data_IF_995630727202
#
_entry.id   IF_995630727202
#
_cell.length_a   1.000
_cell.length_b   1.000
_cell.length_c   1.000
_cell.angle_alpha   90.00
_cell.angle_beta   90.00
_cell.angle_gamma   90.00
#
_symmetry.space_group_name_H-M   'P 1'
#
loop_
_entity.id
_entity.type
_entity.pdbx_description
1 polymer ?
#
# COMPACT_ATOMS: atom_id res chain seq x y z
N UNK A 1 -25.89 -39.53 45.00
CA UNK A 1 -25.59 -39.83 43.73
C UNK A 1 -25.40 -37.96 44.31
N UNK A 2 -23.75 -38.11 44.04
CA UNK A 2 -23.49 -36.52 44.31
C UNK A 2 -22.64 -36.13 42.63
N UNK A 3 -23.81 -35.19 41.83
CA UNK A 3 -23.13 -34.43 40.84
C UNK A 3 -22.09 -33.50 41.09
N UNK A 4 -21.18 -33.76 40.57
CA UNK A 4 -20.18 -32.23 40.90
C UNK A 4 -20.36 -31.51 39.47
N UNK A 5 -20.48 -30.20 40.17
CA UNK A 5 -20.83 -29.15 39.16
C UNK A 5 -19.51 -28.73 38.39
N UNK A 6 -19.21 -29.01 36.91
CA UNK A 6 -17.71 -28.86 36.72
C UNK A 6 -17.65 -27.14 36.83
N UNK A 7 -16.52 -26.96 37.60
CA UNK A 7 -16.20 -25.85 37.19
C UNK A 7 -15.94 -24.81 35.97
N UNK A 8 -15.95 -24.01 35.71
CA UNK A 8 -15.63 -23.32 33.99
C UNK A 8 -14.63 -23.03 34.29
N UNK A 9 -13.37 -24.04 33.08
CA UNK A 9 -12.21 -23.90 33.03
C UNK A 9 -11.93 -22.14 32.32
N UNK A 10 -11.76 -20.94 33.09
CA UNK A 10 -11.30 -20.29 32.20
C UNK A 10 -10.61 -20.47 31.42
N UNK A 11 -11.23 -20.11 30.22
CA UNK A 11 -10.18 -19.91 28.47
C UNK A 11 -10.17 -18.52 28.76
N UNK A 12 -8.46 -18.75 28.84
CA UNK A 12 -7.49 -18.05 28.65
C UNK A 12 -7.52 -17.61 27.27
N UNK A 13 -7.67 -16.83 26.92
CA UNK A 13 -7.46 -16.26 25.73
C UNK A 13 -6.22 -15.98 25.41
N UNK A 14 -5.43 -16.82 25.26
CA UNK A 14 -3.75 -16.63 24.90
C UNK A 14 -3.63 -15.13 24.11
N UNK A 15 -2.75 -14.41 24.75
CA UNK A 15 -3.21 -13.15 24.06
C UNK A 15 -1.80 -13.62 22.70
N UNK A 16 -3.06 -12.83 21.41
CA UNK A 16 -2.35 -12.49 19.86
C UNK A 16 -0.51 -13.70 20.33
N UNK A 17 -1.08 -14.16 19.09
CA UNK A 17 0.35 -15.34 19.48
C UNK A 17 1.73 -14.04 18.80
N UNK A 18 2.64 -14.08 19.32
CA UNK A 18 4.17 -12.39 19.22
C UNK A 18 3.59 -12.79 17.38
N UNK A 19 3.92 -11.77 17.02
CA UNK A 19 3.36 -10.93 16.09
C UNK A 19 5.11 -12.47 14.98
N UNK A 20 4.16 -12.68 14.44
CA UNK A 20 5.10 -13.52 13.63
C UNK A 20 6.08 -12.57 12.67
N UNK A 21 7.88 -13.09 12.30
CA UNK A 21 8.78 -12.38 12.03
C UNK A 21 8.66 -11.01 11.48
N UNK A 22 7.65 -11.38 10.54
CA UNK A 22 7.25 -10.05 9.62
C UNK A 22 6.87 -8.78 9.24
N UNK A 23 5.06 -9.71 9.94
CA UNK A 23 4.27 -8.69 10.76
C UNK A 23 4.36 -7.24 11.71
N UNK A 24 5.38 -7.12 12.34
CA UNK A 24 5.67 -6.25 13.41
C UNK A 24 6.76 -5.11 12.81
N UNK A 25 7.26 -5.39 11.45
CA UNK A 25 8.03 -4.40 10.66
C UNK A 25 7.66 -3.13 10.26
N UNK A 26 6.45 -3.42 10.02
CA UNK A 26 5.27 -2.34 8.75
C UNK A 26 4.03 -2.26 9.31
N UNK A 27 3.78 -0.99 9.88
CA UNK A 27 2.28 -0.55 9.74
C UNK A 27 1.76 -0.20 8.18
N UNK A 28 0.62 -0.97 7.80
CA UNK A 28 0.34 -1.11 7.15
C UNK A 28 -1.16 0.03 6.98
N UNK A 29 -0.66 0.95 5.93
CA UNK A 29 -1.80 1.99 5.62
C UNK A 29 -2.27 1.87 4.34
N UNK A 30 -3.95 0.87 4.34
CA UNK A 30 -4.16 0.56 3.00
C UNK A 30 -5.27 2.32 2.09
N UNK A 31 -4.91 1.87 0.85
CA UNK A 31 -5.70 3.59 0.25
C UNK A 31 -6.16 2.97 -1.15
N UNK A 32 -7.14 3.91 -1.35
CA UNK A 32 -7.36 3.95 -3.28
C UNK A 32 -7.38 5.03 -3.48
N UNK A 33 -7.25 5.55 -4.77
CA UNK A 33 -6.66 6.49 -5.70
C UNK A 33 -7.67 6.39 -7.01
N UNK A 34 -8.11 6.92 -8.02
CA UNK A 34 -8.13 7.23 -9.07
C UNK A 34 -6.81 7.80 -9.78
N UNK A 35 -6.76 7.76 -10.89
CA UNK A 35 -5.35 8.30 -11.98
C UNK A 35 -6.12 9.01 -12.73
N UNK A 36 -6.22 10.50 -12.88
CA UNK A 36 -7.23 11.12 -13.89
C UNK A 36 -6.72 11.09 -15.56
N UNK A 37 -5.37 10.90 -15.86
CA UNK A 37 -4.98 11.14 -17.16
C UNK A 37 -5.39 10.03 -18.03
N UNK A 38 -6.17 10.35 -19.30
CA UNK A 38 -6.49 9.64 -20.20
C UNK A 38 -5.83 8.83 -20.95
N UNK A 39 -4.40 9.01 -21.03
CA UNK A 39 -3.20 8.82 -21.79
C UNK A 39 -1.68 9.06 -21.44
N UNK A 40 -0.82 8.16 -21.87
CA UNK A 40 0.32 8.82 -21.82
C UNK A 40 1.50 8.60 -22.88
N UNK A 41 2.15 10.14 -23.35
CA UNK A 41 3.20 9.50 -24.16
C UNK A 41 3.65 9.00 -24.60
N UNK A 42 4.48 8.40 -25.51
CA UNK A 42 5.35 7.47 -25.65
C UNK A 42 6.54 7.56 -25.03
N UNK A 43 7.50 6.49 -23.84
CA UNK A 43 8.45 7.29 -22.81
C UNK A 43 8.05 8.66 -22.34
N UNK A 44 7.17 9.11 -21.75
CA UNK A 44 6.44 9.90 -21.01
C UNK A 44 5.93 9.12 -19.79
N UNK A 45 6.31 10.13 -18.46
CA UNK A 45 5.76 10.40 -17.46
C UNK A 45 4.42 11.12 -17.14
N UNK A 46 3.15 10.46 -16.61
CA UNK A 46 2.43 11.51 -15.73
C UNK A 46 2.49 11.03 -14.51
N UNK A 47 2.52 12.07 -13.17
CA UNK A 47 2.55 12.21 -12.00
C UNK A 47 0.89 12.94 -11.43
N UNK A 48 0.45 12.40 -10.24
CA UNK A 48 -0.74 12.80 -9.47
C UNK A 48 -0.27 12.58 -7.75
N UNK A 49 -0.45 13.64 -7.18
CA UNK A 49 -0.61 13.62 -5.82
C UNK A 49 -1.62 13.27 -4.80
N UNK A 50 -1.93 11.76 -4.12
CA UNK A 50 -2.60 11.60 -3.59
C UNK A 50 -2.96 12.03 -1.95
N UNK A 51 -3.85 12.49 -1.33
CA UNK A 51 -3.47 12.39 -0.08
C UNK A 51 -4.06 11.19 1.19
N UNK A 52 -2.77 10.55 1.69
CA UNK A 52 -2.82 9.58 2.55
C UNK A 52 -2.64 10.10 3.98
N UNK A 53 -3.50 9.89 4.74
CA UNK A 53 -3.20 10.12 5.97
C UNK A 53 -2.41 9.29 7.02
N UNK A 54 -1.55 9.77 7.60
CA UNK A 54 -0.75 8.80 8.08
C UNK A 54 0.69 8.51 7.45
N UNK A 55 0.35 8.72 6.36
CA UNK A 55 2.23 8.10 5.38
C UNK A 55 3.52 9.80 5.83
N UNK A 56 4.44 9.10 6.39
CA UNK A 56 5.59 9.67 6.22
C UNK A 56 6.64 9.65 5.12
N UNK A 57 7.37 10.89 5.13
CA UNK A 57 8.79 10.57 3.94
C UNK A 57 9.54 9.30 4.68
N UNK A 58 9.94 8.56 3.63
CA UNK A 58 10.39 7.43 3.94
C UNK A 58 9.81 6.20 4.05
N UNK A 59 8.55 6.11 4.03
CA UNK A 59 7.58 4.94 3.91
C UNK A 59 7.54 4.56 2.33
N UNK A 60 7.64 3.19 2.44
CA UNK A 60 7.52 2.51 1.31
C UNK A 60 5.92 2.95 0.58
N UNK A 61 5.54 2.67 -1.09
CA UNK A 61 4.47 3.23 -1.35
C UNK A 61 4.10 1.57 -2.13
N UNK A 62 3.21 1.11 -2.32
CA UNK A 62 2.90 -0.29 -3.30
C UNK A 62 1.71 0.26 -3.80
N UNK A 63 1.68 -0.21 -5.27
CA UNK A 63 0.04 0.27 -5.91
C UNK A 63 0.60 -0.89 -7.19
N UNK A 64 -1.23 -1.81 -6.77
CA UNK A 64 -1.78 -2.66 -6.92
C UNK A 64 -3.08 -1.91 -7.89
N UNK A 65 -2.84 -2.38 -10.16
CA UNK A 65 -3.63 -2.11 -10.83
C UNK A 65 -4.84 -2.87 -10.18
N UNK A 66 -6.41 -2.67 -10.17
CA UNK A 66 -7.15 -3.37 -10.40
C UNK A 66 -7.73 -3.60 -12.02
N UNK A 67 -7.01 -3.76 -12.76
CA UNK A 67 -7.05 -4.55 -14.17
C UNK A 67 -5.84 -4.05 -14.95
N UNK A 68 -5.93 -4.92 -15.55
CA UNK A 68 -4.14 -5.31 -16.94
C UNK A 68 -3.69 -4.07 -17.40
N UNK A 69 -2.84 -3.98 -16.61
CA UNK A 69 -2.00 -2.42 -17.19
C UNK A 69 -0.83 -2.96 -18.55
N UNK A 70 -1.18 -3.04 -19.77
CA UNK A 70 -0.14 -3.09 -20.63
C UNK A 70 1.08 -1.82 -21.20
N UNK A 71 1.90 -1.68 -20.95
CA UNK A 71 2.87 -0.97 -21.47
C UNK A 71 2.66 0.52 -20.27
N UNK A 72 2.57 0.89 -19.11
CA UNK A 72 2.83 1.22 -17.93
C UNK A 72 3.73 0.33 -16.95
N UNK A 73 4.03 0.96 -16.07
CA UNK A 73 4.93 1.20 -15.04
C UNK A 73 4.50 2.16 -14.03
N UNK A 74 4.12 1.87 -12.63
CA UNK A 74 3.58 2.54 -11.61
C UNK A 74 4.40 2.37 -10.62
N UNK A 75 4.94 3.57 -9.68
CA UNK A 75 5.71 3.62 -8.48
C UNK A 75 5.02 4.97 -8.12
N UNK A 76 5.00 4.75 -6.68
CA UNK A 76 4.98 5.68 -5.74
C UNK A 76 5.90 6.01 -4.75
N UNK A 77 5.78 7.32 -4.40
CA UNK A 77 6.68 7.51 -2.82
C UNK A 77 5.66 8.81 -2.46
N UNK A 78 6.46 8.89 -1.06
CA UNK A 78 5.84 9.71 0.41
C UNK A 78 6.52 11.00 0.18
N UNK A 79 6.18 12.48 -0.92
CA UNK A 79 6.67 13.18 -1.13
C UNK A 79 6.61 14.06 0.86
N UNK A 80 5.87 14.25 1.12
CA UNK A 80 5.74 14.95 2.59
C UNK A 80 4.59 14.13 3.57
N UNK A 81 4.54 14.71 4.49
CA UNK A 81 3.18 14.55 5.28
C UNK A 81 1.88 14.15 4.75
N UNK A 82 1.35 13.17 4.67
CA UNK A 82 -0.33 12.68 4.16
C UNK A 82 0.23 13.05 2.35
N UNK A 83 1.18 13.22 2.05
CA UNK A 83 0.81 13.18 0.67
C UNK A 83 1.96 12.00 -0.25
N UNK A 84 1.50 11.10 -0.87
CA UNK A 84 1.65 10.29 -2.06
C UNK A 84 1.92 10.49 -3.07
N UNK A 85 3.07 10.99 -3.92
CA UNK A 85 2.83 11.03 -5.22
C UNK A 85 2.84 9.65 -6.44
N UNK A 86 2.03 9.82 -7.14
CA UNK A 86 2.01 8.62 -8.04
C UNK A 86 2.50 8.84 -9.36
N UNK A 87 3.78 7.94 -9.80
CA UNK A 87 4.41 8.26 -11.20
C UNK A 87 4.18 6.76 -12.32
N UNK A 88 2.99 7.15 -12.94
CA UNK A 88 3.16 5.96 -13.97
C UNK A 88 3.83 6.70 -15.32
N UNK A 89 4.95 5.68 -16.09
CA UNK A 89 5.66 5.84 -16.54
C UNK A 89 4.86 4.90 -18.23
N UNK A 90 5.30 5.20 -19.01
CA UNK A 90 5.53 4.38 -20.45
C UNK A 90 6.67 3.94 -20.45
N UNK A 91 6.39 2.71 -20.72
CA UNK A 91 7.40 2.24 -21.42
C UNK A 91 8.15 2.25 -22.61
N UNK A 92 7.88 2.75 -23.55
CA UNK A 92 8.62 3.07 -24.84
C UNK A 92 8.47 2.52 -25.90
N UNK A 93 7.34 1.81 -26.06
CA UNK A 93 6.94 0.80 -27.49
C UNK A 93 6.52 1.16 -28.65
N UNK A 94 6.27 2.31 -29.22
CA UNK A 94 6.52 3.81 -29.99
C UNK A 94 4.77 3.91 -30.17
N UNK A 95 4.26 3.85 -29.30
CA UNK A 95 2.61 4.66 -29.39
C UNK A 95 2.19 5.09 -28.19
N UNK A 96 1.41 6.06 -27.90
CA UNK A 96 0.82 6.47 -26.60
C UNK A 96 -0.02 5.05 -26.19
N UNK A 97 -0.08 5.16 -24.85
CA UNK A 97 -1.02 3.97 -24.01
C UNK A 97 -1.99 4.76 -23.30
N UNK A 98 -2.98 4.29 -23.93
CA UNK A 98 -4.44 4.83 -23.16
C UNK A 98 -4.49 4.46 -22.38
N UNK A 99 -4.79 4.77 -21.30
CA UNK A 99 -5.18 4.63 -19.49
C UNK A 99 -6.44 4.54 -19.29
N UNK A 100 -7.33 3.40 -18.48
CA UNK A 100 -8.64 3.51 -18.33
C UNK A 100 -8.84 5.15 -17.12
N UNK A 101 -9.18 5.73 -17.59
CA UNK A 101 -9.54 7.28 -17.34
C UNK A 101 -11.12 7.40 -16.06
N UNK A 102 -10.28 7.24 -14.84
CA UNK A 102 -11.17 7.18 -13.53
C UNK A 102 -11.03 5.96 -12.91
N UNK A 103 -9.79 4.76 -13.80
CA UNK A 103 -9.75 3.50 -13.15
C UNK A 103 -9.61 3.86 -11.29
N UNK A 104 -10.17 2.85 -10.56
CA UNK A 104 -9.46 2.49 -9.25
C UNK A 104 -8.18 1.45 -8.76
N UNK A 105 -7.01 2.22 -8.48
CA UNK A 105 -6.22 1.73 -8.07
C UNK A 105 -6.17 0.86 -6.58
N UNK A 106 -5.73 -0.02 -5.95
CA UNK A 106 -5.22 -0.22 -4.78
C UNK A 106 -3.83 0.31 -4.43
N UNK A 107 -4.00 0.93 -3.20
CA UNK A 107 -2.75 1.41 -2.54
C UNK A 107 -2.18 0.71 -1.00
N UNK A 108 -0.74 0.48 -1.05
CA UNK A 108 -0.68 0.30 0.52
C UNK A 108 0.52 1.46 0.54
N UNK A 109 0.79 2.19 1.98
CA UNK A 109 1.86 2.62 2.01
C UNK A 109 2.33 1.99 3.55
N UNK A 110 3.38 1.07 3.54
CA UNK A 110 4.05 0.31 4.53
C UNK A 110 4.88 1.47 5.29
N UNK A 111 4.21 2.08 6.75
CA UNK A 111 5.35 3.10 7.29
C UNK A 111 6.18 1.98 8.15
N UNK A 112 7.28 1.85 8.16
CA UNK A 112 8.23 1.16 8.41
C UNK A 112 8.43 1.31 10.36
N UNK A 113 8.55 0.30 11.31
CA UNK A 113 8.50 1.03 12.62
C UNK A 113 10.20 0.63 13.03
N UNK A 114 10.63 1.64 13.76
CA UNK A 114 11.33 2.40 14.30
C UNK A 114 12.61 1.22 14.71
N UNK A 115 12.61 0.25 15.12
CA UNK A 115 13.48 -1.42 14.98
C UNK A 115 13.96 -1.38 13.43
N UNK A 116 13.18 -1.43 12.22
CA UNK A 116 14.36 -1.24 10.81
C UNK A 116 15.28 -0.06 10.90
N UNK A 117 14.77 1.26 11.49
CA UNK A 117 15.71 2.57 11.26
C UNK A 117 16.52 2.68 12.14
N UNK A 118 17.88 1.65 11.61
CA UNK A 118 19.04 1.16 12.18
C UNK A 118 19.82 2.25 11.45
N UNK A 119 19.94 3.38 11.86
CA UNK A 119 21.26 3.75 11.91
C UNK A 119 21.91 4.88 10.36
N UNK A 120 21.42 5.83 9.97
CA UNK A 120 22.48 6.45 9.14
C UNK A 120 23.63 6.76 10.17
#
# INVERSE_FOLDING_TARGET
MAIETADAAAVVLSAREAPRQFQDLFVCIPFTFTFDENSIGSGAASAGDITVTGAALGDFVLIAPRFDVIDIALSGFVQAADTVTILAQELGLGANTTLNANATYNGLVLQPRAAWAVVQ
#
